data_IF_588823941840
#
_entry.id   IF_588823941840
#
_cell.length_a   1.000
_cell.length_b   1.000
_cell.length_c   1.000
_cell.angle_alpha   90.00
_cell.angle_beta   90.00
_cell.angle_gamma   90.00
#
_symmetry.space_group_name_H-M   'P 1'
#
loop_
_entity.id
_entity.type
_entity.pdbx_description
1 polymer ?
#
# COMPACT_ATOMS: atom_id res chain seq x y z
N UNK A 1 78.00 46.64 14.36
CA UNK A 1 77.88 45.28 13.97
C UNK A 1 76.61 44.41 14.25
N UNK A 2 76.09 43.84 13.66
CA UNK A 2 75.10 43.71 13.42
C UNK A 2 74.92 42.12 14.33
N UNK A 3 73.92 41.68 15.05
CA UNK A 3 73.33 40.26 15.00
C UNK A 3 72.17 40.70 15.44
N UNK A 4 71.25 39.77 15.30
CA UNK A 4 69.62 39.58 14.42
C UNK A 4 69.13 39.03 16.48
N UNK A 5 68.37 39.97 16.53
CA UNK A 5 66.84 39.26 17.48
C UNK A 5 66.10 38.32 17.04
N UNK A 6 66.19 36.52 17.58
CA UNK A 6 65.62 35.42 17.08
C UNK A 6 64.10 35.62 17.48
N UNK A 7 63.14 36.12 16.92
CA UNK A 7 61.58 36.21 17.22
C UNK A 7 61.27 34.42 16.76
N UNK A 8 61.41 33.81 18.29
CA UNK A 8 60.86 32.32 17.98
C UNK A 8 59.36 32.79 17.47
N UNK A 9 58.61 32.37 16.30
CA UNK A 9 57.57 32.68 15.65
C UNK A 9 56.96 31.40 16.15
N UNK A 10 56.33 30.88 17.03
CA UNK A 10 55.68 29.51 17.50
C UNK A 10 54.25 29.43 16.43
N UNK A 11 53.99 28.88 15.32
CA UNK A 11 53.16 28.64 14.33
C UNK A 11 52.43 28.03 15.43
N UNK A 12 51.02 28.03 15.82
CA UNK A 12 50.39 26.86 16.27
C UNK A 12 49.35 26.75 15.19
N UNK A 13 49.83 25.51 14.32
CA UNK A 13 49.49 24.97 13.47
C UNK A 13 47.95 24.26 14.21
N UNK A 14 46.77 25.38 14.18
CA UNK A 14 45.71 24.89 14.80
C UNK A 14 45.71 23.16 13.48
N UNK A 15 46.00 22.30 13.33
CA UNK A 15 45.19 21.36 12.78
C UNK A 15 43.61 21.33 13.25
N UNK A 16 42.63 21.99 12.42
CA UNK A 16 41.30 22.00 11.99
C UNK A 16 41.49 20.35 11.34
N UNK A 17 40.77 19.15 12.52
CA UNK A 17 40.81 17.94 11.54
C UNK A 17 39.20 18.04 11.51
N UNK A 18 39.18 18.89 10.74
CA UNK A 18 37.66 18.62 9.73
C UNK A 18 37.61 16.77 9.94
N UNK A 19 36.72 16.54 11.04
CA UNK A 19 35.89 15.61 11.29
C UNK A 19 35.13 15.60 9.55
N UNK A 20 35.84 14.67 8.53
CA UNK A 20 34.93 14.12 7.54
C UNK A 20 34.19 13.27 7.49
N UNK A 21 32.88 14.23 8.13
CA UNK A 21 31.58 13.41 8.70
C UNK A 21 30.97 12.74 7.28
N UNK A 22 31.34 11.84 6.92
CA UNK A 22 31.60 11.30 5.46
C UNK A 22 30.00 10.42 6.25
N UNK A 23 29.11 10.90 5.50
CA UNK A 23 27.77 10.70 5.54
C UNK A 23 27.39 9.10 5.24
N UNK A 24 26.95 8.58 5.83
CA UNK A 24 26.56 7.22 5.29
C UNK A 24 25.80 7.14 3.92
N UNK A 25 26.01 6.08 3.10
CA UNK A 25 25.43 6.57 1.71
C UNK A 25 23.76 5.07 1.98
N UNK A 26 23.24 5.02 1.21
CA UNK A 26 21.70 4.47 0.71
C UNK A 26 22.53 3.40 1.19
N UNK A 27 23.75 2.66 0.58
CA UNK A 27 24.63 0.94 0.39
C UNK A 27 24.28 0.29 1.95
N UNK A 28 24.43 1.69 3.27
CA UNK A 28 24.87 1.81 4.24
C UNK A 28 23.87 1.09 4.99
N UNK A 29 22.30 2.31 5.02
CA UNK A 29 21.94 2.31 5.20
C UNK A 29 20.71 0.55 5.19
N UNK A 30 20.92 0.38 3.70
CA UNK A 30 20.02 -0.86 3.49
C UNK A 30 20.66 -1.59 4.12
N UNK A 31 22.29 -2.14 4.32
CA UNK A 31 22.75 -3.36 5.40
C UNK A 31 22.23 -2.99 6.48
N UNK A 32 21.88 -1.56 7.12
CA UNK A 32 22.00 -1.61 8.73
C UNK A 32 20.74 -2.00 8.90
N UNK A 33 19.60 -1.61 7.82
CA UNK A 33 17.79 -2.03 7.80
C UNK A 33 17.71 -3.48 7.94
N UNK A 34 18.16 -4.11 7.23
CA UNK A 34 17.95 -6.07 6.19
C UNK A 34 19.04 -6.25 6.78
N UNK A 35 20.37 -6.13 7.36
CA UNK A 35 21.23 -7.34 7.75
C UNK A 35 21.13 -8.34 8.86
N UNK A 36 19.43 -7.81 9.96
CA UNK A 36 19.11 -8.78 10.36
C UNK A 36 17.38 -9.14 10.27
N UNK A 37 17.15 -8.55 8.82
CA UNK A 37 15.45 -8.61 8.99
C UNK A 37 14.52 -9.83 8.71
N UNK A 38 13.98 -9.54 9.34
CA UNK A 38 13.35 -11.27 9.17
C UNK A 38 11.82 -10.78 8.64
N UNK A 39 11.48 -10.82 7.13
CA UNK A 39 10.30 -10.47 6.02
C UNK A 39 9.06 -11.76 6.43
N UNK A 40 9.25 -12.58 7.02
CA UNK A 40 8.26 -13.13 7.52
C UNK A 40 7.67 -13.13 8.96
N UNK A 41 8.28 -12.10 9.59
CA UNK A 41 7.38 -11.85 10.72
C UNK A 41 7.04 -10.73 10.91
N UNK A 42 6.09 -10.62 11.66
CA UNK A 42 5.25 -9.13 11.79
C UNK A 42 5.83 -7.78 12.98
N UNK A 43 6.07 -7.13 11.96
CA UNK A 43 7.42 -5.83 11.92
C UNK A 43 6.26 -5.34 13.02
N UNK A 44 6.04 -5.61 14.81
CA UNK A 44 6.21 -4.69 15.72
C UNK A 44 7.18 -5.00 17.02
N UNK A 45 7.21 -4.41 17.83
CA UNK A 45 8.22 -4.13 18.95
C UNK A 45 7.46 -5.39 19.84
N UNK A 46 5.78 -5.45 20.67
CA UNK A 46 5.62 -5.81 21.35
C UNK A 46 4.37 -7.00 20.47
N UNK A 47 4.74 -8.27 21.06
CA UNK A 47 3.64 -9.28 20.28
C UNK A 47 2.31 -8.74 20.55
N UNK A 48 1.88 -7.37 21.90
CA UNK A 48 0.33 -7.64 21.50
C UNK A 48 -0.15 -6.53 20.79
N UNK A 49 1.05 -5.18 20.05
CA UNK A 49 0.60 -4.16 19.28
C UNK A 49 0.18 -4.92 17.97
N UNK A 50 -0.90 -3.92 17.46
CA UNK A 50 -1.80 -4.65 15.92
C UNK A 50 -1.03 -3.80 15.13
N UNK A 51 -0.71 -4.10 13.77
CA UNK A 51 -1.02 -3.39 12.58
C UNK A 51 -1.87 -2.77 12.15
N UNK A 52 -1.50 -1.65 12.16
CA UNK A 52 -2.77 -0.75 11.06
C UNK A 52 -2.41 -1.09 9.66
N UNK A 53 -3.41 -2.12 8.57
CA UNK A 53 -3.04 -1.39 7.19
C UNK A 53 -4.25 -0.79 6.46
N UNK A 54 -3.90 0.27 6.09
CA UNK A 54 -5.18 0.81 5.34
C UNK A 54 -4.90 0.58 3.65
N UNK A 55 -6.08 0.32 3.19
CA UNK A 55 -6.11 -0.33 1.85
C UNK A 55 -7.00 1.01 1.18
N UNK A 56 -6.77 0.81 -0.21
CA UNK A 56 -7.78 1.80 -0.85
C UNK A 56 -7.59 1.10 -2.66
N UNK A 57 -8.52 0.52 -3.47
CA UNK A 57 -8.78 0.59 -4.61
C UNK A 57 -9.03 1.80 -5.71
N UNK A 58 -7.57 1.61 -6.43
CA UNK A 58 -7.87 3.02 -7.48
C UNK A 58 -8.13 2.47 -8.97
N UNK A 59 -9.44 2.53 -9.41
CA UNK A 59 -9.94 1.41 -10.34
C UNK A 59 -9.36 2.49 -11.54
N UNK A 60 -8.53 1.64 -13.04
CA UNK A 60 -8.00 2.16 -13.97
C UNK A 60 -8.96 1.97 -15.11
N UNK A 61 -9.62 0.84 -14.74
CA UNK A 61 -10.55 0.36 -16.29
C UNK A 61 -11.55 -0.55 -15.79
N UNK A 62 -12.81 -0.63 -15.96
CA UNK A 62 -13.45 -1.60 -15.89
C UNK A 62 -13.83 -2.17 -17.45
N UNK A 63 -13.11 -3.65 -17.12
CA UNK A 63 -12.75 -4.77 -18.60
C UNK A 63 -14.17 -4.98 -18.68
N UNK A 64 -15.33 -5.37 -17.70
CA UNK A 64 -16.53 -6.30 -17.92
C UNK A 64 -17.26 -6.43 -17.12
N UNK A 65 -18.72 -6.26 -17.04
CA UNK A 65 -19.78 -5.98 -16.53
C UNK A 65 -20.77 -7.40 -16.67
N UNK A 66 -20.48 -8.26 -15.86
CA UNK A 66 -21.74 -9.62 -16.06
C UNK A 66 -22.88 -9.66 -15.26
N UNK A 67 -24.10 -9.16 -15.51
CA UNK A 67 -25.15 -8.49 -14.64
C UNK A 67 -25.76 -10.25 -14.51
N UNK A 68 -25.90 -10.88 -15.48
CA UNK A 68 -26.21 -12.64 -15.89
C UNK A 68 -25.43 -13.14 -14.58
N UNK A 69 -24.51 -13.45 -15.10
CA UNK A 69 -22.98 -14.25 -14.02
C UNK A 69 -22.71 -13.50 -12.65
N UNK A 70 -23.41 -12.07 -12.68
CA UNK A 70 -23.09 -11.01 -11.44
C UNK A 70 -21.42 -11.27 -10.94
N UNK A 71 -20.55 -11.07 -11.60
CA UNK A 71 -19.42 -11.07 -12.17
C UNK A 71 -19.15 -9.60 -12.77
N UNK A 72 -17.74 -8.69 -12.14
CA UNK A 72 -17.34 -7.58 -12.56
C UNK A 72 -15.57 -7.64 -12.49
N UNK A 73 -14.91 -7.59 -13.93
CA UNK A 73 -13.86 -7.31 -14.36
C UNK A 73 -13.50 -5.94 -14.22
N UNK A 74 -12.23 -5.61 -13.27
CA UNK A 74 -11.87 -4.34 -13.01
C UNK A 74 -9.97 -4.95 -13.05
N UNK A 75 -9.31 -4.06 -13.60
CA UNK A 75 -7.92 -3.61 -13.19
C UNK A 75 -7.53 -1.90 -12.36
N UNK A 76 -7.03 -2.21 -11.21
CA UNK A 76 -6.84 -1.23 -10.32
C UNK A 76 -5.45 -1.45 -9.79
N UNK A 77 -5.03 -0.12 -9.27
CA UNK A 77 -4.26 0.09 -8.78
C UNK A 77 -4.44 -0.58 -7.15
N UNK A 78 -4.00 -1.59 -6.46
CA UNK A 78 -4.05 -1.73 -4.86
C UNK A 78 -3.39 -1.12 -4.14
N UNK A 79 -3.65 -0.07 -3.15
CA UNK A 79 -2.76 1.18 -1.98
C UNK A 79 -2.76 0.44 -1.02
N UNK A 80 -1.64 -0.13 -0.45
CA UNK A 80 -1.36 -0.52 0.74
C UNK A 80 -0.58 0.31 1.73
N UNK A 81 -0.81 0.58 2.83
CA UNK A 81 0.51 1.06 3.76
C UNK A 81 -0.26 0.98 5.24
N UNK A 82 1.10 0.45 5.71
CA UNK A 82 1.46 0.24 7.04
C UNK A 82 2.80 0.69 7.83
N UNK A 83 3.07 0.33 8.95
CA UNK A 83 3.79 0.74 9.48
C UNK A 83 4.98 -0.10 10.11
N UNK A 84 5.91 -0.53 9.13
CA UNK A 84 6.89 -1.33 10.09
C UNK A 84 7.87 -1.03 11.21
N UNK A 85 8.00 -1.55 12.32
CA UNK A 85 9.06 -0.97 13.64
C UNK A 85 10.60 -1.11 13.42
N UNK A 86 10.65 -2.08 12.61
CA UNK A 86 12.45 -1.93 12.33
C UNK A 86 12.79 -1.11 11.03
N UNK A 87 12.31 -1.23 10.79
CA UNK A 87 12.56 -0.39 8.59
C UNK A 87 12.23 1.64 9.56
N UNK A 88 13.00 1.86 10.54
CA UNK A 88 13.44 3.32 10.54
C UNK A 88 15.14 3.62 10.86
N UNK A 89 15.19 5.41 10.29
CA UNK A 89 16.83 5.68 10.51
C UNK A 89 16.34 7.36 10.40
N UNK A 90 17.12 7.76 10.95
CA UNK A 90 17.47 9.29 10.90
C UNK A 90 17.78 9.94 9.57
N UNK A 91 17.32 10.63 8.51
CA UNK A 91 17.72 11.19 7.58
C UNK A 91 19.33 11.82 7.70
N UNK A 92 19.14 12.97 8.96
CA UNK A 92 20.67 13.19 8.57
C UNK A 92 21.76 12.56 8.79
N UNK A 93 21.75 11.51 9.23
CA UNK A 93 22.75 10.49 8.99
C UNK A 93 23.40 9.80 8.04
N UNK A 94 22.27 10.07 6.94
CA UNK A 94 22.39 9.23 5.80
C UNK A 94 21.96 10.47 4.26
N UNK A 95 22.63 11.97 5.03
CA UNK A 95 22.47 12.73 3.84
C UNK A 95 21.23 13.45 3.23
N UNK A 96 20.32 13.02 3.83
CA UNK A 96 18.84 13.74 4.00
C UNK A 96 17.88 12.61 3.55
N UNK A 97 18.66 11.48 2.90
CA UNK A 97 17.71 10.32 2.74
C UNK A 97 16.48 10.07 3.23
N UNK A 98 14.87 10.35 2.92
CA UNK A 98 13.83 10.25 3.80
C UNK A 98 13.08 8.90 3.08
N UNK A 99 13.27 8.65 2.28
CA UNK A 99 12.77 7.63 1.31
C UNK A 99 13.66 6.59 0.70
N UNK A 100 13.14 4.90 0.75
CA UNK A 100 13.70 4.00 0.21
C UNK A 100 13.36 3.21 -0.50
N UNK A 101 13.73 2.97 -1.50
CA UNK A 101 12.84 2.03 -2.74
C UNK A 101 13.35 0.75 -3.02
N UNK A 102 12.74 -0.55 -2.31
CA UNK A 102 13.32 -1.81 -2.67
C UNK A 102 12.08 -2.71 -3.09
N UNK A 103 12.54 -4.32 -3.45
CA UNK A 103 11.58 -4.80 -4.22
C UNK A 103 10.53 -5.40 -2.87
N UNK A 104 9.29 -5.46 -3.10
CA UNK A 104 8.12 -5.88 -2.25
C UNK A 104 8.81 -7.05 -1.85
N UNK A 105 9.44 -8.18 -2.40
CA UNK A 105 9.55 -9.54 -2.17
C UNK A 105 10.68 -9.29 -0.28
N UNK A 106 11.08 -8.07 -0.25
CA UNK A 106 12.62 -8.12 0.91
C UNK A 106 11.92 -7.38 1.86
N UNK A 107 10.54 -7.24 2.16
CA UNK A 107 9.95 -6.85 3.28
C UNK A 107 8.85 -7.67 3.70
N UNK A 108 8.43 -6.96 4.84
CA UNK A 108 7.21 -8.05 5.44
C UNK A 108 5.94 -7.52 4.88
N UNK A 109 5.17 -8.50 4.26
CA UNK A 109 3.58 -7.61 3.37
C UNK A 109 2.35 -8.05 3.90
N UNK A 110 1.55 -7.30 4.47
CA UNK A 110 0.04 -7.79 5.17
C UNK A 110 -0.47 -8.71 3.71
N UNK A 111 -1.05 -9.88 4.38
CA UNK A 111 -2.00 -10.35 2.99
C UNK A 111 -2.99 -10.57 3.00
N UNK A 112 -3.26 -8.92 2.27
CA UNK A 112 -4.64 -8.46 1.64
C UNK A 112 -5.04 -9.35 0.81
N UNK A 113 -6.06 -9.85 0.97
CA UNK A 113 -6.85 -10.54 0.18
C UNK A 113 -8.02 -10.01 -0.52
N UNK A 114 -8.40 -10.28 -2.16
CA UNK A 114 -9.96 -9.93 -2.52
C UNK A 114 -10.77 -11.21 -1.81
N UNK A 115 -11.51 -11.17 -1.11
CA UNK A 115 -12.50 -13.02 -0.68
C UNK A 115 -13.09 -12.80 -1.59
N UNK A 116 -13.90 -12.07 -2.89
CA UNK A 116 -15.33 -11.71 -3.34
C UNK A 116 -14.07 -12.61 -4.85
N UNK A 117 -12.78 -12.78 -5.23
CA UNK A 117 -12.11 -12.94 -5.83
C UNK A 117 -13.29 -14.29 -7.02
N UNK A 118 -12.97 -14.52 -8.34
CA UNK A 118 -13.57 -15.86 -9.37
C UNK A 118 -12.44 -17.02 -8.82
N UNK A 119 -13.09 -18.01 -9.10
CA UNK A 119 -12.19 -19.14 -8.89
C UNK A 119 -11.22 -19.25 -9.71
N UNK A 120 -11.19 -18.56 -11.22
CA UNK A 120 -10.23 -18.36 -12.11
C UNK A 120 -9.10 -17.04 -11.56
N UNK A 121 -9.49 -16.44 -10.38
CA UNK A 121 -8.68 -15.30 -10.10
C UNK A 121 -7.95 -15.48 -8.82
N UNK A 122 -6.43 -14.85 -8.99
CA UNK A 122 -6.27 -14.87 -8.10
C UNK A 122 -6.53 -14.19 -6.43
N UNK A 123 -6.66 -14.01 -5.32
CA UNK A 123 -6.54 -13.67 -3.91
C UNK A 123 -6.28 -12.41 -3.91
N UNK A 124 -4.36 -12.79 -4.32
CA UNK A 124 -3.83 -11.46 -4.37
C UNK A 124 -2.75 -10.85 -5.44
N UNK A 125 -2.45 -9.50 -5.12
CA UNK A 125 -1.85 -8.80 -6.42
C UNK A 125 -0.28 -9.78 -7.03
N UNK A 126 -0.52 -10.31 -7.67
CA UNK A 126 0.33 -11.39 -8.12
C UNK A 126 1.58 -10.48 -9.32
N UNK A 127 1.13 -9.50 -9.57
CA UNK A 127 2.42 -8.15 -10.14
C UNK A 127 3.38 -7.75 -8.59
N UNK A 128 4.74 -7.82 -8.50
CA UNK A 128 5.57 -7.41 -7.95
C UNK A 128 6.39 -6.08 -7.64
N UNK A 129 5.84 -5.09 -7.43
CA UNK A 129 6.29 -3.92 -7.81
C UNK A 129 7.24 -3.72 -6.72
N UNK A 130 7.88 -2.73 -6.62
CA UNK A 130 8.71 -2.03 -5.77
C UNK A 130 7.79 -1.36 -4.65
N UNK A 131 8.06 -1.01 -2.71
CA UNK A 131 7.62 -0.60 -2.21
C UNK A 131 8.38 0.99 -1.52
N UNK A 132 7.59 1.99 -1.55
CA UNK A 132 8.32 2.81 -0.86
C UNK A 132 8.37 3.37 0.98
N UNK A 133 9.75 2.91 1.34
CA UNK A 133 9.38 2.90 2.81
C UNK A 133 9.95 4.39 3.62
N UNK A 134 9.15 5.11 3.99
CA UNK A 134 9.82 6.55 4.78
C UNK A 134 10.63 6.30 6.30
N UNK A 135 11.35 7.42 6.14
CA UNK A 135 12.03 7.20 7.41
C UNK A 135 11.81 6.98 8.55
N UNK A 136 10.50 7.70 8.66
CA UNK A 136 9.36 7.38 9.79
C UNK A 136 9.38 5.61 10.02
N UNK A 137 9.11 4.96 9.11
CA UNK A 137 8.89 3.52 9.19
C UNK A 137 7.45 3.07 8.18
N UNK A 138 7.02 4.03 7.61
CA UNK A 138 5.66 4.24 6.91
C UNK A 138 5.98 3.06 5.57
N UNK A 139 5.52 2.04 5.55
CA UNK A 139 5.92 1.49 3.91
C UNK A 139 4.71 2.00 3.00
N UNK A 140 4.64 1.89 1.93
CA UNK A 140 3.74 2.43 0.94
C UNK A 140 4.28 1.12 -0.13
N UNK A 141 2.92 0.40 -0.49
CA UNK A 141 2.98 -0.40 -1.69
C UNK A 141 1.86 -0.25 -2.33
N UNK A 142 2.09 0.23 -3.98
CA UNK A 142 1.20 -0.09 -4.88
C UNK A 142 1.09 -0.68 -5.92
N UNK A 143 0.80 -2.36 -5.82
CA UNK A 143 0.81 -2.95 -6.89
C UNK A 143 -0.03 -2.83 -7.95
N UNK A 144 -0.06 -2.86 -9.22
CA UNK A 144 -1.00 -3.53 -9.72
C UNK A 144 -1.78 -4.81 -9.80
N UNK A 145 -3.96 -4.18 -9.95
CA UNK A 145 -4.29 -5.91 -9.82
C UNK A 145 -5.29 -5.82 -10.22
N UNK A 146 -5.55 -6.76 -11.22
CA UNK A 146 -6.36 -7.13 -12.12
C UNK A 146 -7.09 -8.69 -11.79
N UNK A 147 -8.69 -8.67 -11.54
CA UNK A 147 -9.31 -9.42 -11.19
C UNK A 147 -11.23 -10.03 -11.57
N UNK A 148 -10.94 -10.91 -11.38
CA UNK A 148 -12.67 -11.06 -11.85
C UNK A 148 -13.39 -11.25 -10.58
N UNK A 149 -14.28 -10.41 -9.70
CA UNK A 149 -14.56 -10.72 -8.77
C UNK A 149 -16.15 -11.26 -9.06
N UNK A 150 -17.02 -12.25 -7.92
CA UNK A 150 -18.21 -12.75 -7.83
C UNK A 150 -18.90 -11.68 -7.10
N UNK A 151 -19.75 -10.90 -7.13
CA UNK A 151 -21.03 -10.09 -6.19
C UNK A 151 -22.23 -10.24 -6.51
N UNK A 152 -22.85 -11.08 -5.85
CA UNK A 152 -23.90 -11.18 -6.05
C UNK A 152 -24.38 -10.46 -5.66
N UNK A 153 -25.59 -8.74 -6.14
CA UNK A 153 -26.38 -8.24 -5.17
C UNK A 153 -27.48 -8.59 -4.33
N UNK A 154 -27.27 -8.00 -3.80
CA UNK A 154 -28.67 -7.74 -2.40
C UNK A 154 -29.72 -7.56 -2.74
N UNK A 155 -31.15 -8.17 -2.28
CA UNK A 155 -32.65 -8.38 -3.17
C UNK A 155 -32.89 -6.52 -2.93
N UNK A 156 -33.10 -6.35 -4.19
CA UNK A 156 -33.46 -4.79 -3.87
C UNK A 156 -32.71 -3.97 -4.44
N UNK A 157 -31.00 -4.17 -4.88
CA UNK A 157 -30.51 -3.26 -5.53
C UNK A 157 -30.15 -3.73 -6.99
N UNK A 158 -30.82 -4.28 -7.49
CA UNK A 158 -30.77 -4.22 -8.79
C UNK A 158 -31.72 -3.46 -9.58
N UNK A 159 -31.66 -2.76 -10.14
CA UNK A 159 -32.42 -2.09 -11.30
C UNK A 159 -32.29 -2.54 -12.71
N UNK A 160 -33.31 -2.05 -13.37
CA UNK A 160 -33.32 -2.47 -15.14
C UNK A 160 -32.30 -1.43 -15.44
N UNK A 161 -31.66 -0.49 -14.94
CA UNK A 161 -30.42 0.20 -15.35
C UNK A 161 -29.47 0.35 -14.20
N UNK A 162 -29.21 -0.42 -13.63
CA UNK A 162 -28.35 -0.40 -12.15
C UNK A 162 -27.69 -1.49 -11.93
N UNK A 163 -26.23 -1.77 -11.63
CA UNK A 163 -25.88 -2.67 -11.41
C UNK A 163 -24.98 -2.58 -10.01
N UNK A 164 -24.93 -3.22 -8.77
CA UNK A 164 -24.14 -2.66 -7.18
C UNK A 164 -23.54 -4.51 -7.16
N UNK A 165 -22.24 -4.28 -6.56
CA UNK A 165 -20.75 -4.99 -6.52
C UNK A 165 -20.45 -4.48 -5.04
N UNK A 166 -20.40 -5.61 -4.64
CA UNK A 166 -20.17 -5.12 -3.51
C UNK A 166 -18.30 -6.45 -3.50
N UNK A 167 -17.33 -5.55 -3.41
CA UNK A 167 -15.70 -6.08 -2.86
C UNK A 167 -15.60 -6.03 -1.74
N UNK A 168 -14.83 -7.67 -1.06
CA UNK A 168 -14.26 -7.87 -0.15
C UNK A 168 -12.81 -7.72 0.21
N UNK A 169 -12.34 -6.69 0.85
CA UNK A 169 -10.69 -6.80 0.35
C UNK A 169 -10.41 -7.16 2.63
N UNK A 170 -9.62 -8.15 2.41
CA UNK A 170 -9.36 -8.53 4.19
C UNK A 170 -8.14 -9.13 4.74
N UNK A 171 -7.37 -9.03 5.59
CA UNK A 171 -6.11 -10.33 5.89
C UNK A 171 -6.69 -11.36 5.72
N UNK A 172 -5.74 -12.72 5.25
CA UNK A 172 -6.60 -13.75 5.06
C UNK A 172 -6.32 -14.59 6.12
N UNK A 173 -5.07 -14.48 6.93
CA UNK A 173 -4.67 -15.10 8.49
C UNK A 173 -4.79 -14.16 9.30
N UNK A 174 -4.53 -13.28 8.99
CA UNK A 174 -4.78 -12.21 10.56
C UNK A 174 -6.31 -11.67 11.09
N UNK A 175 -6.53 -11.84 12.54
CA UNK A 175 -7.39 -11.40 13.30
C UNK A 175 -7.21 -9.88 13.52
N UNK A 176 -8.34 -9.17 14.19
CA UNK A 176 -7.69 -8.10 14.09
C UNK A 176 -7.22 -7.59 15.52
N UNK A 177 -6.59 -8.72 16.37
CA UNK A 177 -5.67 -8.27 17.43
C UNK A 177 -4.76 -8.10 16.53
N UNK A 178 -3.93 -9.03 15.64
CA UNK A 178 -2.85 -8.63 15.13
C UNK A 178 -3.07 -8.25 13.43
N UNK A 179 -3.46 -8.12 13.09
CA UNK A 179 -3.80 -6.75 11.99
C UNK A 179 -4.76 -6.07 11.50
N UNK A 180 -4.94 -5.11 11.53
CA UNK A 180 -6.42 -4.33 11.15
C UNK A 180 -6.52 -3.88 9.61
N UNK A 181 -7.48 -4.16 8.85
CA UNK A 181 -7.29 -3.97 7.68
C UNK A 181 -9.00 -2.42 7.89
N UNK A 182 -8.45 -1.65 7.12
CA UNK A 182 -9.31 -0.58 7.47
C UNK A 182 -9.07 0.61 5.89
N UNK A 183 -10.05 1.01 5.88
CA UNK A 183 -10.04 2.49 4.58
C UNK A 183 -9.13 3.37 4.69
N UNK A 184 -8.48 3.46 3.98
CA UNK A 184 -7.17 4.60 3.82
C UNK A 184 -8.32 6.29 3.91
N UNK A 185 -8.31 7.23 4.87
CA UNK A 185 -9.08 8.73 5.05
C UNK A 185 -7.91 8.96 3.67
N UNK A 186 -9.52 9.76 3.16
CA UNK A 186 -9.34 10.74 1.82
C UNK A 186 -8.33 10.18 0.32
N UNK A 187 -8.85 11.15 -0.33
CA UNK A 187 -8.32 11.74 -1.51
C UNK A 187 -7.48 10.61 -2.30
N UNK A 188 -6.51 9.28 -1.91
CA UNK A 188 -6.23 8.71 -2.72
C UNK A 188 -7.07 8.36 -4.39
N UNK A 189 -8.35 8.35 -4.46
CA UNK A 189 -9.02 8.49 -5.69
C UNK A 189 -8.75 9.65 -6.77
N UNK A 190 -8.33 10.95 -5.80
CA UNK A 190 -8.60 12.04 -6.54
C UNK A 190 -6.98 12.07 -7.44
N UNK A 191 -6.11 11.36 -6.60
CA UNK A 191 -4.97 12.12 -6.84
C UNK A 191 -3.95 10.71 -7.58
N UNK A 192 -5.04 9.42 -7.30
CA UNK A 192 -4.64 8.13 -8.05
C UNK A 192 -5.77 7.20 -8.24
N UNK A 193 -5.86 7.43 -9.85
CA UNK A 193 -6.97 6.62 -10.50
C UNK A 193 -7.88 7.17 -11.52
N UNK A 194 -8.62 8.53 -10.64
CA UNK A 194 -9.41 9.15 -11.02
C UNK A 194 -9.37 9.58 -12.34
N UNK A 195 -7.99 10.70 -13.03
CA UNK A 195 -7.33 11.24 -14.06
C UNK A 195 -7.22 9.72 -14.91
N UNK A 196 -6.47 8.80 -14.29
CA UNK A 196 -6.15 7.77 -15.63
C UNK A 196 -7.29 6.49 -15.86
N UNK A 197 -8.83 6.76 -14.91
CA UNK A 197 -9.78 5.89 -15.40
C UNK A 197 -10.39 5.73 -16.39
N UNK A 198 -10.27 4.85 -17.24
CA UNK A 198 -10.82 4.86 -18.46
C UNK A 198 -12.38 3.88 -18.17
N UNK A 199 -13.32 4.16 -18.71
CA UNK A 199 -14.43 3.59 -18.67
C UNK A 199 -14.77 2.49 -19.71
N UNK A 200 -14.24 1.17 -20.54
CA UNK A 200 -13.98 0.48 -21.57
C UNK A 200 -15.09 -0.37 -21.71
N UNK A 201 -16.02 -0.94 -20.72
CA UNK A 201 -16.75 -1.16 -20.50
C UNK A 201 -18.16 -0.44 -21.89
N UNK A 202 -18.44 -1.91 -22.58
CA UNK A 202 -19.57 -0.50 -23.70
C UNK A 202 -20.62 -0.55 -23.89
N UNK A 203 -21.06 -1.59 -21.94
CA UNK A 203 -22.63 -1.01 -21.65
C UNK A 203 -22.93 -0.11 -20.26
N UNK A 204 -21.62 -0.69 -19.61
CA UNK A 204 -22.11 -0.16 -18.03
C UNK A 204 -20.74 0.82 -17.88
N UNK A 205 -21.15 1.74 -17.02
CA UNK A 205 -20.21 2.58 -16.60
C UNK A 205 -20.08 3.12 -15.14
N UNK A 206 -18.93 2.75 -14.43
CA UNK A 206 -19.05 2.93 -12.99
C UNK A 206 -19.14 4.11 -12.14
N UNK A 207 -20.11 4.69 -11.75
CA UNK A 207 -21.10 6.24 -11.35
C UNK A 207 -20.50 6.07 -9.88
N UNK A 208 -20.00 5.14 -8.88
CA UNK A 208 -19.65 5.44 -7.59
C UNK A 208 -18.78 4.26 -7.46
N UNK A 209 -17.97 4.23 -6.07
CA UNK A 209 -17.48 3.42 -5.37
C UNK A 209 -17.31 4.09 -4.39
N UNK A 210 -17.12 3.44 -2.95
CA UNK A 210 -17.48 3.85 -1.69
C UNK A 210 -16.96 2.60 -0.50
N UNK A 211 -16.14 2.83 -0.13
CA UNK A 211 -15.31 1.87 0.66
C UNK A 211 -16.17 1.62 2.50
N UNK A 212 -16.07 1.36 2.98
CA UNK A 212 -16.42 1.18 4.34
C UNK A 212 -15.87 0.00 5.34
N UNK A 213 -15.45 -0.07 6.59
CA UNK A 213 -14.49 -0.67 6.82
C UNK A 213 -15.40 -1.82 7.91
N UNK A 214 -15.30 -2.89 7.87
CA UNK A 214 -16.30 -3.93 8.91
C UNK A 214 -15.84 -5.17 9.57
N UNK A 215 -15.64 -5.46 10.59
CA UNK A 215 -15.38 -6.55 11.74
C UNK A 215 -16.30 -7.78 11.47
N UNK A 216 -16.11 -8.74 10.78
CA UNK A 216 -16.60 -10.24 10.60
C UNK A 216 -16.13 -11.46 11.88
N UNK A 217 -16.91 -11.90 12.00
CA UNK A 217 -16.88 -13.11 12.65
C UNK A 217 -17.26 -14.36 11.38
N UNK A 218 -16.19 -15.44 11.45
CA UNK A 218 -16.36 -16.37 10.28
C UNK A 218 -16.89 -17.78 10.94
N UNK A 219 -17.59 -18.79 10.18
CA UNK A 219 -18.11 -19.56 10.87
C UNK A 219 -16.55 -20.61 11.78
N UNK A 220 -15.09 -20.73 10.63
CA UNK A 220 -14.65 -21.65 11.29
C UNK A 220 -13.87 -21.13 12.13
N UNK A 221 -14.10 -20.03 12.71
CA UNK A 221 -13.45 -19.09 13.60
C UNK A 221 -13.94 -18.35 14.62
N UNK A 222 -13.16 -18.57 15.91
CA UNK A 222 -13.76 -18.20 16.86
C UNK A 222 -13.53 -16.28 16.99
N UNK A 223 -12.75 -15.95 16.33
CA UNK A 223 -11.84 -14.22 16.34
C UNK A 223 -12.98 -14.06 15.55
N UNK A 224 -12.76 -12.39 15.56
CA UNK A 224 -13.41 -11.25 14.36
C UNK A 224 -12.04 -11.03 13.45
N UNK A 225 -12.79 -10.83 11.72
CA UNK A 225 -11.55 -10.32 10.87
C UNK A 225 -11.77 -9.30 10.79
N UNK A 226 -10.90 -7.93 10.32
CA UNK A 226 -11.34 -6.83 9.52
C UNK A 226 -11.29 -6.75 8.54
N UNK A 227 -12.02 -6.09 7.24
CA UNK A 227 -12.31 -6.12 6.34
C UNK A 227 -12.49 -5.24 5.43
N UNK A 228 -12.63 -4.38 4.35
CA UNK A 228 -13.30 -3.30 3.79
C UNK A 228 -14.13 -3.56 2.70
N UNK A 229 -15.36 -3.70 2.68
CA UNK A 229 -15.81 -3.35 1.40
C UNK A 229 -16.03 -2.32 0.74
N UNK A 230 -16.00 -2.20 -0.48
CA UNK A 230 -16.18 -1.41 -1.94
C UNK A 230 -17.24 -2.05 -2.45
N UNK A 231 -18.32 -0.72 -2.17
CA UNK A 231 -19.34 -0.82 -2.83
C UNK A 231 -19.59 0.20 -4.26
N UNK A 232 -19.35 -1.01 -5.18
CA UNK A 232 -19.39 -0.10 -6.57
C UNK A 232 -20.99 0.15 -7.27
N UNK A 233 -20.94 1.18 -7.25
CA UNK A 233 -22.15 1.34 -8.37
C UNK A 233 -22.38 1.49 -9.67
N UNK A 234 -22.60 0.40 -10.56
CA UNK A 234 -22.62 0.34 -12.13
C UNK A 234 -23.68 0.89 -12.64
N UNK A 235 -23.62 2.21 -13.88
CA UNK A 235 -25.02 2.83 -14.75
C UNK A 235 -24.77 2.10 -16.31
N UNK A 236 -25.96 1.23 -16.39
CA UNK A 236 -26.02 1.48 -17.80
C UNK A 236 -25.87 2.74 -18.50
N UNK A 237 -25.46 2.73 -19.45
CA UNK A 237 -24.59 3.64 -21.16
C UNK A 237 -26.47 3.88 -21.69
N UNK A 238 -26.27 5.08 -21.58
CA UNK A 238 -27.48 5.73 -22.83
C UNK A 238 -27.02 4.87 -23.83
N UNK A 239 -28.00 4.12 -25.08
CA UNK A 239 -27.33 3.87 -26.47
C UNK A 239 -27.59 5.26 -26.92
N UNK A 240 -26.03 5.31 -27.52
CA UNK A 240 -26.07 5.87 -28.38
C UNK A 240 -26.74 5.91 -29.71
N UNK A 241 -27.56 5.67 -30.17
CA UNK A 241 -28.31 5.42 -31.41
C UNK A 241 -27.39 6.26 -32.56
N UNK A 242 -26.30 5.26 -33.47
CA UNK A 242 -25.97 5.77 -34.32
C UNK A 242 -26.62 5.21 -35.73
#
# INVERSE_FOLDING_TARGET
>A
MVVFSFSLILLLVVGTVFADDHLKTESDLRRELFGNYDKLVRPVRSIEETISVRVTLAPLRVKDVDVKDKTVKLDTWLYLRWEDAYLRWDPSEYGGLDQLSISANEVWRPDVALYTASPDTSLFPTVLTNVVIFHNGTVVWVPPFSFKSRCPPAEGQVTADTFQCTLKVGSWTYDVRRVIVQEHEQDVLQGMGRESFKDTDEKWSLESMVSHSEQKLYSCCPERYSLVNFDLLFRKKAHSDE
#
